data_IF_218212974162
#
_entry.id   IF_218212974162
#
_cell.length_a   1.000
_cell.length_b   1.000
_cell.length_c   1.000
_cell.angle_alpha   90.00
_cell.angle_beta   90.00
_cell.angle_gamma   90.00
#
_symmetry.space_group_name_H-M   'P 1'
#
loop_
_entity.id
_entity.type
_entity.pdbx_description
1 polymer ?
#
# COMPACT_ATOMS: atom_id res chain seq x y z
N UNK A 1 -29.96 -4.01 13.94
CA UNK A 1 -28.35 -3.21 14.10
C UNK A 1 -27.97 -4.69 14.02
N UNK A 2 -27.10 -5.19 12.70
CA UNK A 2 -27.25 -6.49 12.41
C UNK A 2 -26.10 -7.26 13.23
N UNK A 3 -25.34 -6.34 13.80
CA UNK A 3 -24.25 -7.25 14.85
C UNK A 3 -24.99 -8.00 16.42
N UNK A 4 -26.21 -7.05 16.76
CA UNK A 4 -27.04 -7.48 17.86
C UNK A 4 -27.87 -8.83 17.13
N UNK A 5 -28.04 -9.28 16.28
CA UNK A 5 -28.59 -10.77 15.98
C UNK A 5 -27.69 -11.60 15.73
N UNK A 6 -25.95 -11.18 15.56
CA UNK A 6 -25.02 -12.67 15.07
C UNK A 6 -24.04 -12.53 16.27
N UNK A 7 -23.54 -11.60 17.22
CA UNK A 7 -23.09 -11.81 18.24
C UNK A 7 -23.08 -12.19 19.33
N UNK A 8 -22.72 -13.53 19.53
CA UNK A 8 -23.46 -14.42 20.76
C UNK A 8 -22.79 -13.72 21.86
N UNK A 9 -23.47 -13.73 23.07
CA UNK A 9 -23.16 -13.24 24.25
C UNK A 9 -22.01 -13.53 24.58
N UNK A 10 -21.12 -12.39 25.44
CA UNK A 10 -19.48 -12.89 26.16
C UNK A 10 -18.73 -12.83 24.82
N UNK A 11 -18.99 -12.96 23.36
CA UNK A 11 -17.87 -12.96 22.38
C UNK A 11 -17.51 -11.48 21.96
N UNK A 12 -16.65 -10.95 21.14
CA UNK A 12 -15.88 -9.91 20.77
C UNK A 12 -16.46 -10.24 19.36
N UNK A 13 -16.44 -9.23 18.42
CA UNK A 13 -16.45 -8.92 16.94
C UNK A 13 -15.25 -8.11 17.03
N UNK A 14 -14.74 -8.14 15.63
CA UNK A 14 -13.66 -7.00 15.46
C UNK A 14 -13.89 -6.63 13.59
N UNK A 15 -14.30 -5.19 13.72
CA UNK A 15 -14.37 -4.79 12.08
C UNK A 15 -13.32 -4.12 11.98
N UNK A 16 -12.55 -3.94 10.57
CA UNK A 16 -12.14 -3.33 9.58
C UNK A 16 -12.92 -2.72 8.79
N UNK A 17 -12.90 -1.46 8.67
CA UNK A 17 -13.46 -0.57 7.94
C UNK A 17 -13.08 0.10 6.98
N UNK A 18 -12.89 -0.27 5.73
CA UNK A 18 -12.08 1.08 4.74
C UNK A 18 -13.01 1.94 3.84
N UNK A 19 -13.22 3.28 3.61
CA UNK A 19 -13.72 4.02 2.59
C UNK A 19 -13.26 3.64 1.59
N UNK A 20 -14.05 2.87 0.91
CA UNK A 20 -13.63 2.82 -0.82
C UNK A 20 -14.21 3.57 -1.78
N UNK A 21 -14.30 3.46 -3.09
CA UNK A 21 -14.65 4.46 -4.15
C UNK A 21 -16.26 3.85 -4.25
N UNK A 22 -17.10 2.60 -3.62
CA UNK A 22 -18.26 2.61 -3.86
C UNK A 22 -18.63 2.66 -2.69
N UNK A 23 -18.15 2.79 -1.94
CA UNK A 23 -18.99 3.61 -0.46
C UNK A 23 -18.18 2.15 0.60
N UNK A 24 -17.98 1.92 1.92
CA UNK A 24 -17.54 1.29 2.79
C UNK A 24 -17.62 -0.68 2.16
N UNK A 25 -15.90 -0.98 2.78
CA UNK A 25 -15.76 -1.75 2.36
C UNK A 25 -15.47 -2.62 4.00
N UNK A 26 -16.10 -3.49 4.51
CA UNK A 26 -16.68 -4.00 5.78
C UNK A 26 -16.04 -5.33 5.71
N UNK A 27 -14.93 -5.71 6.85
CA UNK A 27 -14.75 -6.83 7.30
C UNK A 27 -15.39 -7.45 8.32
N UNK A 28 -15.83 -8.15 8.95
CA UNK A 28 -16.33 -8.49 10.24
C UNK A 28 -15.36 -9.91 10.41
N UNK A 29 -15.01 -10.31 11.47
CA UNK A 29 -14.34 -11.47 12.62
C UNK A 29 -14.94 -11.23 13.80
N UNK A 30 -15.50 -13.04 14.00
CA UNK A 30 -15.81 -13.45 15.40
C UNK A 30 -17.08 -13.71 15.45
N UNK A 31 -17.86 -13.12 14.29
CA UNK A 31 -19.52 -13.73 14.48
C UNK A 31 -20.03 -14.80 13.47
N UNK A 32 -20.81 -15.56 14.08
CA UNK A 32 -21.70 -16.54 13.26
C UNK A 32 -22.62 -16.25 12.37
N UNK A 33 -23.12 -15.73 10.86
CA UNK A 33 -23.53 -15.68 10.10
C UNK A 33 -24.36 -16.27 9.09
N UNK A 34 -25.11 -17.37 9.32
CA UNK A 34 -25.11 -18.92 8.95
C UNK A 34 -26.47 -18.41 8.37
N UNK A 35 -27.14 -19.38 6.70
CA UNK A 35 -28.59 -19.74 6.72
C UNK A 35 -29.35 -18.51 5.72
N UNK A 36 -30.20 -18.70 5.40
CA UNK A 36 -31.14 -17.29 4.47
C UNK A 36 -31.42 -16.45 4.98
N UNK A 37 -31.87 -16.53 6.34
CA UNK A 37 -31.77 -15.64 7.64
C UNK A 37 -31.07 -14.19 7.47
N UNK A 38 -29.54 -14.83 7.67
CA UNK A 38 -28.72 -14.22 7.59
C UNK A 38 -28.52 -13.54 6.65
N UNK A 39 -28.68 -14.19 5.52
CA UNK A 39 -28.28 -13.39 4.26
C UNK A 39 -28.88 -12.46 3.80
N UNK A 40 -30.19 -12.66 4.34
CA UNK A 40 -31.45 -11.39 3.94
C UNK A 40 -31.24 -10.01 4.96
N UNK A 41 -30.66 -10.69 6.17
CA UNK A 41 -30.83 -9.44 7.24
C UNK A 41 -28.92 -9.00 6.24
N UNK A 42 -28.13 -9.61 6.21
CA UNK A 42 -26.88 -9.11 5.37
C UNK A 42 -27.11 -7.58 4.22
N UNK A 43 -27.81 -8.42 3.14
CA UNK A 43 -28.19 -7.76 2.08
C UNK A 43 -29.24 -6.24 2.69
N UNK A 44 -29.82 -6.53 3.43
CA UNK A 44 -31.33 -5.38 4.07
C UNK A 44 -30.23 -4.56 4.67
N UNK A 45 -28.81 -4.89 5.46
CA UNK A 45 -28.11 -3.82 6.06
C UNK A 45 -27.11 -2.74 4.90
N UNK A 46 -26.72 -4.00 4.02
CA UNK A 46 -25.59 -3.41 3.04
C UNK A 46 -26.25 -2.03 2.05
N UNK A 47 -27.05 -2.59 1.72
CA UNK A 47 -28.64 -2.00 0.64
C UNK A 47 -28.90 -0.60 1.81
N UNK A 48 -28.83 -0.59 3.03
CA UNK A 48 -29.67 0.46 3.79
C UNK A 48 -28.71 1.43 3.77
N UNK A 49 -27.38 0.91 3.95
CA UNK A 49 -26.20 1.76 4.40
C UNK A 49 -25.31 1.99 3.68
N UNK A 50 -25.63 1.72 2.16
CA UNK A 50 -24.40 2.08 0.99
C UNK A 50 -22.98 1.36 1.41
N UNK A 51 -23.22 -0.11 1.93
CA UNK A 51 -21.95 -1.11 2.22
C UNK A 51 -21.62 -1.45 0.65
N UNK A 52 -20.08 -0.79 -0.01
CA UNK A 52 -19.92 -1.51 -0.67
C UNK A 52 -19.20 -3.07 -1.10
N UNK A 53 -18.40 -3.41 0.28
CA UNK A 53 -18.36 -4.84 0.74
C UNK A 53 -18.87 -5.17 1.79
N UNK A 54 -19.34 -6.67 1.96
CA UNK A 54 -19.56 -6.83 3.08
C UNK A 54 -18.69 -8.28 3.39
N UNK A 55 -17.31 -8.80 4.55
CA UNK A 55 -16.94 -9.96 4.44
C UNK A 55 -16.62 -10.11 6.00
N UNK A 56 -17.09 -11.75 5.87
CA UNK A 56 -16.95 -12.23 7.29
C UNK A 56 -15.94 -13.39 7.26
N UNK A 57 -14.41 -12.74 8.36
CA UNK A 57 -13.34 -14.19 8.40
C UNK A 57 -13.79 -14.92 9.77
N UNK A 58 -14.05 -15.80 9.61
CA UNK A 58 -14.25 -17.04 11.00
C UNK A 58 -12.65 -17.98 10.85
N UNK A 59 -11.89 -17.37 10.59
CA UNK A 59 -10.58 -18.17 10.62
C UNK A 59 -10.18 -18.81 9.33
N UNK A 60 -10.59 -18.84 8.40
CA UNK A 60 -9.73 -19.32 7.22
C UNK A 60 -9.95 -18.32 5.87
N UNK A 61 -9.98 -17.26 6.43
CA UNK A 61 -9.73 -15.96 5.43
C UNK A 61 -10.87 -15.53 5.13
N UNK A 62 -11.23 -14.16 4.78
CA UNK A 62 -12.31 -12.57 4.34
C UNK A 62 -13.09 -13.91 3.83
N UNK A 63 -14.57 -14.33 3.49
CA UNK A 63 -15.43 -14.61 2.30
C UNK A 63 -16.36 -13.50 2.38
N UNK A 64 -16.71 -13.04 1.01
CA UNK A 64 -17.40 -12.25 0.91
C UNK A 64 -18.64 -12.23 0.76
N UNK A 65 -19.67 -11.92 1.14
CA UNK A 65 -21.32 -12.34 1.63
C UNK A 65 -21.77 -11.24 0.43
N UNK A 66 -21.35 -10.21 0.41
CA UNK A 66 -21.99 -8.59 -0.38
C UNK A 66 -20.98 -8.10 -0.91
N UNK A 67 -21.17 -8.13 -2.36
CA UNK A 67 -21.00 -6.96 -3.09
C UNK A 67 -21.10 -7.04 -4.67
N UNK A 68 -22.04 -6.33 -5.15
CA UNK A 68 -22.86 -5.89 -5.86
C UNK A 68 -21.95 -5.20 -7.34
N UNK A 69 -20.95 -4.28 -6.70
CA UNK A 69 -20.46 -4.16 -7.68
C UNK A 69 -18.31 -4.27 -7.49
N UNK A 70 -17.31 -4.20 -8.17
CA UNK A 70 -16.23 -4.72 -7.72
C UNK A 70 -15.72 -3.53 -6.48
N UNK A 71 -15.28 -3.92 -6.04
CA UNK A 71 -14.67 -3.16 -4.58
C UNK A 71 -13.36 -2.07 -5.31
N UNK A 72 -13.18 -0.92 -6.05
CA UNK A 72 -12.22 -0.22 -5.95
C UNK A 72 -11.57 0.57 -5.04
N UNK A 73 -10.15 2.06 -5.22
CA UNK A 73 -9.56 2.35 -4.75
C UNK A 73 -9.18 3.68 -5.65
N UNK A 74 -9.16 4.68 -5.46
CA UNK A 74 -8.59 5.32 -6.82
C UNK A 74 -6.85 5.82 -5.98
N UNK A 75 -6.67 5.38 -7.10
CA UNK A 75 -5.11 6.06 -6.56
C UNK A 75 -4.00 6.91 -7.98
N UNK A 76 -4.01 7.76 -7.70
CA UNK A 76 -3.30 8.92 -9.01
C UNK A 76 -4.72 9.48 -10.46
N UNK A 77 -5.92 9.05 -9.35
CA UNK A 77 -7.15 9.38 -10.61
C UNK A 77 -7.19 7.66 -10.97
N UNK A 78 -6.76 6.79 -10.92
CA UNK A 78 -6.94 5.38 -11.39
C UNK A 78 -7.77 4.53 -10.56
N UNK A 79 -8.66 4.03 -10.88
CA UNK A 79 -9.19 2.57 -10.34
C UNK A 79 -8.60 1.27 -10.15
N UNK A 80 -7.77 1.36 -8.96
CA UNK A 80 -7.36 0.08 -8.49
C UNK A 80 -7.98 -0.75 -8.02
N UNK A 81 -8.35 -2.11 -8.11
CA UNK A 81 -9.08 -3.43 -7.66
C UNK A 81 -8.45 -3.13 -6.10
N UNK A 82 -9.46 -3.65 -4.85
CA UNK A 82 -9.05 -3.43 -3.49
C UNK A 82 -9.00 -4.76 -3.12
N UNK A 83 -8.32 -5.68 -3.27
CA UNK A 83 -8.51 -6.88 -2.10
C UNK A 83 -8.64 -7.12 -0.72
N UNK A 84 -8.95 -7.91 -0.27
CA UNK A 84 -9.26 -8.06 1.40
C UNK A 84 -7.43 -7.40 2.27
N UNK A 85 -7.82 -6.65 3.47
CA UNK A 85 -6.84 -6.20 3.92
C UNK A 85 -5.57 -5.57 3.06
N UNK A 86 -5.96 -5.22 2.61
CA UNK A 86 -4.95 -4.19 1.06
C UNK A 86 -4.55 -3.33 2.03
N UNK A 87 -2.92 -3.02 2.25
CA UNK A 87 -2.41 -1.58 2.73
C UNK A 87 -2.57 -0.40 2.42
N UNK A 88 -3.32 0.97 2.64
CA UNK A 88 -3.97 2.16 2.20
C UNK A 88 -2.99 3.25 3.27
N UNK A 89 -2.97 4.19 2.60
CA UNK A 89 -2.56 5.52 3.21
C UNK A 89 -3.44 5.52 4.29
N UNK A 90 -3.07 6.22 5.47
CA UNK A 90 -4.46 6.42 6.58
C UNK A 90 -5.40 7.68 6.05
N UNK A 91 -4.86 8.36 5.70
CA UNK A 91 -5.34 9.85 5.12
C UNK A 91 -4.86 10.62 3.75
N UNK A 92 -6.04 10.99 3.12
CA UNK A 92 -5.98 11.42 1.84
C UNK A 92 -5.05 12.31 1.70
N UNK A 93 -4.99 13.33 2.31
CA UNK A 93 -4.13 14.36 2.72
C UNK A 93 -2.42 13.70 2.94
N UNK A 94 -2.61 12.61 3.73
CA UNK A 94 -1.43 12.29 3.63
C UNK A 94 -0.46 11.48 2.53
N UNK A 95 -1.70 10.78 1.92
CA UNK A 95 -0.97 10.46 0.43
C UNK A 95 -0.66 11.05 -0.57
N UNK A 96 -1.33 12.47 -0.42
CA UNK A 96 -1.51 13.09 -1.29
C UNK A 96 0.46 13.87 -1.29
N UNK A 97 0.32 14.29 0.32
CA UNK A 97 1.48 14.81 0.92
C UNK A 97 3.11 13.95 0.60
N UNK A 98 2.97 13.07 0.60
CA UNK A 98 3.88 11.53 0.28
C UNK A 98 4.14 11.18 -1.50
N UNK A 99 2.71 11.52 -2.32
CA UNK A 99 2.90 11.45 -3.33
C UNK A 99 3.84 12.70 -4.11
N UNK A 100 3.15 13.55 -3.68
CA UNK A 100 3.81 14.57 -3.73
C UNK A 100 5.63 14.69 -3.94
N UNK A 101 6.03 14.56 -2.39
CA UNK A 101 7.79 14.12 -2.26
C UNK A 101 7.94 13.23 -2.60
N UNK A 102 7.35 12.04 -3.36
CA UNK A 102 8.31 11.45 -4.03
C UNK A 102 8.44 11.83 -5.31
N UNK A 103 7.19 12.61 -5.86
CA UNK A 103 7.47 12.87 -7.60
C UNK A 103 8.32 14.43 -7.82
N UNK A 104 8.40 15.03 -6.58
CA UNK A 104 9.42 15.61 -6.34
C UNK A 104 10.99 15.12 -6.40
N UNK A 105 11.14 13.76 -5.75
CA UNK A 105 12.37 13.18 -5.65
C UNK A 105 12.88 12.72 -6.76
N UNK A 106 11.77 12.09 -7.38
CA UNK A 106 12.02 11.31 -8.84
C UNK A 106 12.50 12.36 -9.94
N UNK A 107 11.83 13.58 -9.57
CA UNK A 107 12.14 14.46 -10.79
C UNK A 107 11.25 14.20 -12.10
N UNK A 108 12.30 14.26 -13.48
CA UNK A 108 11.76 13.74 -14.73
C UNK A 108 12.39 12.10 -15.08
N UNK A 109 12.81 11.43 -14.00
CA UNK A 109 13.81 10.03 -14.23
C UNK A 109 12.97 9.64 -15.45
N UNK A 110 13.14 8.93 -16.03
CA UNK A 110 12.48 7.76 -17.41
C UNK A 110 12.31 6.31 -17.00
N UNK A 111 12.82 6.23 -16.03
CA UNK A 111 12.76 4.72 -15.78
C UNK A 111 13.06 4.40 -14.12
N UNK A 112 11.87 4.10 -13.49
CA UNK A 112 11.83 3.89 -11.94
C UNK A 112 11.57 2.90 -11.49
N UNK A 113 12.01 2.30 -10.34
CA UNK A 113 11.55 1.27 -9.40
C UNK A 113 10.43 1.85 -8.75
N UNK A 114 9.31 1.27 -8.17
CA UNK A 114 8.85 1.42 -6.73
C UNK A 114 8.81 0.18 -6.21
N UNK A 115 9.49 0.43 -4.97
CA UNK A 115 9.87 -1.07 -4.24
C UNK A 115 8.77 -1.27 -2.84
N UNK A 116 8.37 -2.37 -2.55
CA UNK A 116 7.28 -2.71 -1.77
C UNK A 116 6.57 -1.62 -2.72
N UNK A 117 5.82 -1.78 -3.54
CA UNK A 117 4.57 -1.01 -4.03
C UNK A 117 3.54 -1.08 -3.89
N UNK A 118 2.65 -1.87 -3.27
CA UNK A 118 1.49 -2.17 -2.66
C UNK A 118 0.59 -2.22 -4.01
N UNK A 119 -0.90 -1.64 -4.12
CA UNK A 119 -1.52 -1.53 -4.84
C UNK A 119 -0.96 -0.21 -5.73
N UNK A 120 0.18 0.33 -5.45
CA UNK A 120 0.90 1.27 -6.33
C UNK A 120 0.28 2.78 -6.14
N UNK A 121 0.23 3.23 -4.90
CA UNK A 121 0.08 4.31 -4.38
C UNK A 121 1.31 5.63 -5.23
N UNK A 122 2.43 5.00 -5.12
CA UNK A 122 3.43 5.79 -5.80
C UNK A 122 3.42 5.77 -7.55
N UNK A 123 3.58 4.06 -7.59
CA UNK A 123 3.81 3.88 -9.01
C UNK A 123 3.19 4.13 -10.45
N UNK A 124 1.62 4.32 -10.18
CA UNK A 124 0.85 4.87 -11.03
C UNK A 124 0.78 6.88 -10.93
N UNK A 125 1.55 6.85 -9.94
CA UNK A 125 1.50 8.76 -9.92
C UNK A 125 2.95 8.70 -10.75
N UNK A 126 3.91 8.52 -10.63
CA UNK A 126 5.42 7.94 -11.11
C UNK A 126 5.28 8.42 -12.54
N UNK A 127 6.15 9.34 -13.49
CA UNK A 127 6.57 9.55 -14.79
C UNK A 127 6.85 8.55 -15.40
N UNK A 128 6.85 8.13 -16.53
CA UNK A 128 7.97 7.79 -17.49
C UNK A 128 7.46 5.87 -17.26
N UNK A 129 8.65 4.96 -17.72
CA UNK A 129 8.38 3.39 -17.43
C UNK A 129 8.83 3.31 -16.47
N UNK A 130 7.44 2.63 -15.19
CA UNK A 130 7.90 2.02 -13.96
C UNK A 130 7.57 0.60 -13.58
N UNK A 131 8.84 -0.10 -12.80
CA UNK A 131 9.27 -1.25 -12.38
C UNK A 131 8.12 -1.50 -10.80
N UNK A 132 7.21 -2.08 -10.85
CA UNK A 132 6.73 -2.09 -9.59
C UNK A 132 7.24 -3.65 -8.98
N UNK A 133 7.59 -3.59 -7.81
CA UNK A 133 8.15 -4.73 -6.88
C UNK A 133 7.48 -5.03 -5.77
N UNK A 134 6.85 -5.86 -5.53
CA UNK A 134 5.73 -6.22 -4.85
C UNK A 134 5.40 -7.83 -4.17
N UNK A 135 5.43 -8.20 -2.69
CA UNK A 135 5.02 -9.73 -2.30
C UNK A 135 3.81 -10.00 -2.37
N UNK A 136 3.04 -8.71 -1.50
CA UNK A 136 1.33 -9.43 -1.82
C UNK A 136 1.37 -9.94 -3.15
N UNK A 137 0.67 -10.86 -3.74
CA UNK A 137 0.36 -11.48 -5.55
C UNK A 137 -0.79 -10.94 -5.70
N UNK A 138 -1.69 -10.52 -4.61
CA UNK A 138 -2.90 -10.02 -5.24
C UNK A 138 -3.09 -8.33 -5.46
N UNK A 139 -2.36 -7.43 -4.54
CA UNK A 139 -1.68 -6.76 -5.00
C UNK A 139 -1.05 -6.16 -5.77
N UNK A 140 -0.10 -6.91 -6.71
CA UNK A 140 0.56 -6.95 -7.14
C UNK A 140 -0.25 -7.10 -8.70
N UNK A 141 -1.22 -7.97 -8.80
CA UNK A 141 -2.31 -8.33 -9.48
C UNK A 141 -2.97 -6.79 -9.71
N UNK A 142 -3.16 -6.41 -8.72
CA UNK A 142 -4.30 -5.50 -9.15
C UNK A 142 -3.68 -3.86 -9.39
N UNK A 143 -2.63 -4.05 -9.26
CA UNK A 143 -2.00 -2.93 -9.68
C UNK A 143 -1.59 -2.61 -11.31
N UNK A 144 -0.99 -4.49 -11.70
CA UNK A 144 -0.66 -5.16 -12.85
C UNK A 144 -2.26 -4.28 -13.88
N UNK A 145 -3.55 -5.02 -13.36
CA UNK A 145 -4.81 -4.94 -14.25
C UNK A 145 -4.94 -3.31 -14.01
N UNK A 146 -4.92 -2.34 -12.71
CA UNK A 146 -5.19 -1.02 -13.42
C UNK A 146 -4.56 -0.10 -14.48
N UNK A 147 -2.96 -0.35 -14.05
CA UNK A 147 -1.54 0.63 -14.75
C UNK A 147 -2.22 -0.47 -16.08
N UNK A 148 -2.79 -1.60 -16.68
CA UNK A 148 -2.76 -1.79 -18.50
C UNK A 148 -4.33 -1.22 -18.65
N UNK A 149 -5.57 -0.96 -18.07
CA UNK A 149 -6.52 -0.91 -18.30
C UNK A 149 -6.18 0.93 -18.35
N UNK A 150 -5.44 1.63 -17.30
CA UNK A 150 -5.13 3.10 -17.45
C UNK A 150 -4.04 3.42 -19.10
N UNK A 151 -3.70 2.76 -19.50
CA UNK A 151 -2.51 2.54 -20.57
C UNK A 151 -0.80 2.98 -19.97
N UNK A 152 -0.77 2.85 -18.74
CA UNK A 152 0.41 2.74 -18.00
C UNK A 152 1.10 2.09 -18.14
N UNK A 153 3.07 2.77 -18.76
CA UNK A 153 3.72 2.06 -19.22
C UNK A 153 4.28 1.26 -17.79
N UNK A 154 3.73 0.43 -17.15
CA UNK A 154 4.10 -0.61 -15.88
C UNK A 154 4.26 -1.88 -16.09
N UNK A 155 5.66 -2.57 -15.30
CA UNK A 155 5.88 -3.92 -15.08
C UNK A 155 5.71 -4.18 -13.58
N UNK A 156 4.89 -4.97 -13.76
CA UNK A 156 4.37 -5.59 -12.00
C UNK A 156 5.02 -6.84 -12.25
N UNK A 157 6.31 -6.58 -11.41
CA UNK A 157 7.32 -8.04 -10.72
C UNK A 157 6.59 -8.76 -9.22
N UNK A 158 6.22 -9.97 -9.55
CA UNK A 158 5.72 -10.26 -7.79
C UNK A 158 7.18 -11.25 -7.57
N UNK A 159 7.81 -9.92 -6.29
CA UNK A 159 8.92 -10.00 -5.89
C UNK A 159 8.70 -9.95 -4.26
N UNK A 160 9.28 -11.05 -3.72
CA UNK A 160 9.52 -10.50 -2.35
C UNK A 160 11.13 -10.05 -1.79
N UNK A 161 10.75 -8.98 -1.52
CA UNK A 161 12.03 -7.93 -1.88
C UNK A 161 13.01 -8.43 -0.75
N UNK A 162 12.10 -8.87 0.48
CA UNK A 162 12.62 -9.60 2.03
C UNK A 162 13.99 -10.64 1.53
N UNK A 163 13.00 -11.44 1.11
CA UNK A 163 13.95 -12.96 0.22
C UNK A 163 14.96 -12.52 -0.63
N UNK A 164 14.31 -11.63 -1.81
CA UNK A 164 15.09 -11.45 -3.33
C UNK A 164 15.02 -9.95 -3.55
N UNK A 165 16.30 -9.28 -2.99
CA UNK A 165 15.74 -7.81 -3.25
C UNK A 165 16.69 -7.85 -4.39
N UNK A 166 16.24 -6.66 -5.28
CA UNK A 166 16.78 -6.19 -6.24
C UNK A 166 18.35 -5.94 -5.69
N UNK A 167 19.53 -6.91 -7.07
CA UNK A 167 20.45 -6.63 -7.06
C UNK A 167 20.95 -5.30 -7.21
N UNK A 168 22.19 -5.42 -6.65
CA UNK A 168 23.29 -3.86 -7.51
C UNK A 168 23.21 -3.72 -8.33
N UNK A 169 23.23 -4.62 -9.67
CA UNK A 169 22.52 -4.20 -11.22
C UNK A 169 21.84 -4.32 -11.55
N UNK A 170 20.86 -4.46 -11.26
CA UNK A 170 19.08 -4.36 -11.05
C UNK A 170 19.20 -3.06 -10.74
N UNK A 171 19.02 -2.56 -9.47
CA UNK A 171 19.06 -1.13 -9.34
C UNK A 171 19.44 -0.48 -10.05
N UNK A 172 21.08 -0.05 -10.87
CA UNK A 172 21.64 0.90 -11.58
C UNK A 172 21.07 0.81 -13.11
N UNK A 173 20.11 -0.27 -13.04
CA UNK A 173 19.00 -0.01 -14.63
C UNK A 173 18.08 1.49 -14.33
N UNK A 174 18.00 1.95 -13.13
CA UNK A 174 16.78 2.60 -12.69
C UNK A 174 17.64 4.23 -12.47
N UNK A 175 16.87 5.53 -12.70
CA UNK A 175 17.54 6.24 -12.96
C UNK A 175 16.77 6.94 -11.65
N UNK A 176 15.57 6.83 -11.00
CA UNK A 176 15.04 6.65 -9.62
C UNK A 176 14.47 5.21 -8.70
N UNK A 177 14.66 5.51 -7.73
CA UNK A 177 14.37 4.24 -6.86
C UNK A 177 13.21 4.61 -5.88
N UNK A 178 12.06 4.21 -5.62
CA UNK A 178 11.51 4.41 -5.19
C UNK A 178 11.03 3.18 -3.58
N UNK A 179 11.26 3.58 -2.35
CA UNK A 179 11.19 2.58 -1.48
C UNK A 179 9.81 3.07 -0.63
N UNK A 180 9.26 2.09 -0.36
CA UNK A 180 7.76 2.27 0.91
C UNK A 180 7.79 0.91 2.01
N UNK A 181 9.03 0.31 2.28
CA UNK A 181 8.99 -0.45 3.13
C UNK A 181 8.12 -0.54 4.14
N UNK A 182 7.90 -1.90 5.16
CA UNK A 182 7.04 -1.90 6.16
C UNK A 182 8.12 -1.65 7.37
N UNK A 183 7.08 -1.49 8.59
CA UNK A 183 7.96 -1.15 9.49
C UNK A 183 9.23 -1.72 9.96
N UNK A 184 9.26 -2.97 9.57
CA UNK A 184 10.79 -3.54 9.70
C UNK A 184 11.87 -2.45 8.94
N UNK A 185 11.60 -2.18 7.78
CA UNK A 185 12.60 -1.34 6.91
C UNK A 185 12.72 -2.14 5.90
N UNK A 186 13.94 -1.81 4.74
CA UNK A 186 14.21 -2.17 3.92
C UNK A 186 15.70 -3.14 3.79
N UNK A 187 16.12 -3.36 5.00
CA UNK A 187 17.65 -3.73 5.24
C UNK A 187 18.29 -4.34 4.33
N UNK A 188 17.74 -5.61 3.69
CA UNK A 188 18.71 -6.38 2.31
C UNK A 188 18.21 -5.76 0.59
N UNK A 189 17.17 -4.64 0.87
CA UNK A 189 17.51 -3.90 -0.04
C UNK A 189 18.14 -2.77 -0.46
N UNK A 190 18.30 -2.08 1.07
CA UNK A 190 18.84 -0.70 1.21
C UNK A 190 20.53 -1.55 1.19
N UNK A 191 21.03 -2.56 1.56
CA UNK A 191 22.36 -2.82 1.71
C UNK A 191 23.03 -2.94 -0.02
N UNK A 192 22.15 -3.02 -1.38
CA UNK A 192 21.92 -3.57 -2.04
C UNK A 192 22.10 -2.31 -3.13
N UNK A 193 21.20 -1.16 -2.03
CA UNK A 193 21.26 -0.02 -3.07
C UNK A 193 22.35 1.23 -2.77
N UNK A 194 23.28 1.01 -1.29
CA UNK A 194 24.19 1.41 -0.94
C UNK A 194 25.65 0.91 -1.75
N UNK A 195 25.76 -0.08 -2.61
CA UNK A 195 26.67 -0.64 -3.88
C UNK A 195 26.57 -0.08 -5.05
N UNK A 196 25.14 0.20 -4.92
CA UNK A 196 24.70 0.73 -6.68
C UNK A 196 24.82 2.39 -6.58
N UNK A 197 24.70 2.35 -7.88
CA UNK A 197 24.83 3.80 -8.48
C UNK A 197 23.91 4.39 -9.11
N UNK A 198 23.15 4.10 -8.88
CA UNK A 198 21.46 5.18 -9.16
C UNK A 198 21.03 6.09 -8.65
N UNK A 199 21.11 7.04 -9.49
CA UNK A 199 21.10 8.74 -8.82
C UNK A 199 20.45 9.24 -7.17
N UNK A 200 19.00 8.32 -7.46
CA UNK A 200 17.68 9.22 -6.79
C UNK A 200 17.66 8.27 -6.21
N UNK A 201 17.33 8.38 -4.47
CA UNK A 201 16.14 6.89 -4.00
C UNK A 201 15.52 8.13 -3.50
N UNK A 202 14.21 7.74 -3.45
CA UNK A 202 13.14 9.03 -2.94
C UNK A 202 13.06 7.50 -1.70
N UNK A 203 12.75 7.67 -0.63
CA UNK A 203 12.67 7.11 1.03
C UNK A 203 11.15 7.19 1.19
N UNK A 204 10.17 6.98 1.41
CA UNK A 204 8.82 6.70 1.82
C UNK A 204 8.76 5.83 3.48
N UNK A 205 8.47 6.26 4.82
CA UNK A 205 8.86 4.95 5.94
C UNK A 205 7.65 5.52 6.78
N UNK A 206 7.33 5.10 7.56
CA UNK A 206 6.02 5.10 8.91
C UNK A 206 7.19 4.83 10.38
N UNK A 207 8.06 4.79 10.27
CA UNK A 207 9.00 4.07 11.22
C UNK A 207 10.44 4.94 11.48
N UNK A 208 10.43 5.95 11.76
CA UNK A 208 11.61 6.65 12.03
C UNK A 208 13.02 5.57 12.27
N UNK A 209 12.92 5.08 13.44
CA UNK A 209 14.09 4.30 14.04
C UNK A 209 14.88 3.24 12.96
N UNK A 210 13.97 2.46 12.22
CA UNK A 210 14.08 1.99 10.94
C UNK A 210 14.83 3.22 9.65
N UNK A 211 14.10 3.52 9.32
CA UNK A 211 14.40 4.71 8.44
C UNK A 211 16.22 5.42 8.86
N UNK A 212 16.37 5.77 10.09
CA UNK A 212 17.69 6.21 10.64
C UNK A 212 18.50 5.08 10.16
N UNK A 213 18.33 3.64 10.55
CA UNK A 213 19.57 2.53 10.43
C UNK A 213 19.73 2.72 8.87
N UNK A 214 18.47 2.67 7.88
CA UNK A 214 18.76 2.41 6.70
C UNK A 214 19.14 3.51 5.76
N UNK A 215 19.47 4.60 6.26
CA UNK A 215 19.61 6.47 6.06
C UNK A 215 21.48 6.05 6.05
N UNK A 216 21.95 5.43 7.09
CA UNK A 216 22.63 5.75 7.74
C UNK A 216 23.71 4.36 6.69
N UNK A 217 22.59 3.27 6.30
CA UNK A 217 23.91 3.06 5.08
C UNK A 217 23.71 3.30 4.06
N UNK A 218 22.89 3.64 3.56
CA UNK A 218 22.94 4.47 2.16
C UNK A 218 24.32 5.78 2.50
N UNK A 219 24.00 6.47 3.63
CA UNK A 219 25.35 7.36 3.81
C UNK A 219 26.61 6.43 3.50
N UNK A 220 26.75 5.68 4.26
CA UNK A 220 28.14 5.08 3.99
C UNK A 220 28.01 4.35 2.75
N UNK A 221 27.11 4.32 1.59
CA UNK A 221 27.50 3.55 0.50
C UNK A 221 27.91 4.82 -0.44
N UNK A 222 27.45 6.45 -0.06
CA UNK A 222 28.09 7.49 -0.81
C UNK A 222 27.06 8.17 -0.58
N UNK A 223 26.12 8.13 -0.93
CA UNK A 223 24.54 8.63 -1.09
C UNK A 223 24.81 9.88 0.24
N UNK A 224 24.18 11.32 -0.35
CA UNK A 224 23.58 12.72 0.35
C UNK A 224 22.20 12.16 0.54
N UNK A 225 21.59 12.28 2.17
CA UNK A 225 20.48 12.88 2.09
C UNK A 225 20.10 14.44 1.99
N UNK A 226 19.45 14.69 1.30
CA UNK A 226 19.36 16.13 0.84
C UNK A 226 18.43 16.62 1.60
N UNK A 227 17.02 15.49 2.15
CA UNK A 227 15.77 16.42 3.20
C UNK A 227 14.97 15.03 3.61
N UNK A 228 14.49 15.69 4.71
CA UNK A 228 13.62 14.72 5.10
C UNK A 228 12.43 15.81 5.61
N UNK A 229 11.22 15.11 4.90
CA UNK A 229 9.80 15.67 5.57
C UNK A 229 8.86 14.61 5.95
N UNK A 230 8.95 15.22 7.62
CA UNK A 230 7.48 14.07 8.07
C UNK A 230 6.01 14.56 7.89
N UNK A 231 5.13 13.61 7.68
CA UNK A 231 3.86 13.61 7.27
C UNK A 231 3.27 13.38 8.55
N UNK A 232 2.59 14.44 9.37
CA UNK A 232 1.58 13.69 10.24
C UNK A 232 -0.05 13.37 9.84
N UNK A 233 -0.21 11.95 9.73
CA UNK A 233 -1.54 11.59 9.38
C UNK A 233 -1.90 11.11 10.65
N UNK A 234 -1.69 10.52 11.69
CA UNK A 234 -2.06 10.22 13.11
C UNK A 234 -2.61 11.37 13.72
N UNK A 235 -3.45 11.69 14.04
CA UNK A 235 -3.86 12.66 15.40
C UNK A 235 -3.65 12.35 16.34
N UNK A 236 -2.99 13.14 17.41
CA UNK A 236 -3.10 12.34 18.86
C UNK A 236 -2.20 10.69 18.95
N UNK A 237 -1.39 10.65 17.99
CA UNK A 237 -0.44 9.38 17.72
C UNK A 237 0.74 9.57 17.86
N UNK A 238 1.72 8.68 18.63
CA UNK A 238 3.27 9.06 18.14
C UNK A 238 3.67 8.42 16.70
N UNK A 239 2.88 8.17 15.95
CA UNK A 239 3.29 7.89 14.57
C UNK A 239 3.47 8.37 13.72
N UNK A 240 4.22 8.72 13.37
CA UNK A 240 4.99 9.53 12.26
C UNK A 240 5.26 9.01 10.63
N UNK A 241 4.54 9.56 9.64
CA UNK A 241 5.12 8.95 8.31
C UNK A 241 6.41 9.95 8.06
N UNK A 242 7.60 9.49 7.09
CA UNK A 242 8.35 10.82 6.55
C UNK A 242 8.67 10.14 4.83
N UNK A 243 8.71 10.91 4.24
CA UNK A 243 9.77 11.45 3.20
C UNK A 243 10.97 11.83 3.26
N UNK A 244 11.76 11.24 2.60
CA UNK A 244 12.99 11.52 2.52
C UNK A 244 13.74 11.83 0.98
N UNK A 245 14.74 12.46 0.49
CA UNK A 245 15.72 12.08 -0.54
C UNK A 245 17.00 11.61 -0.28
N UNK A 246 17.49 10.72 -1.23
CA UNK A 246 19.21 11.21 -1.04
C UNK A 246 19.24 10.77 -2.65
N UNK A 247 20.37 11.40 -3.01
CA UNK A 247 21.49 11.77 -4.07
C UNK A 247 22.74 10.99 -3.89
N UNK A 248 23.34 10.46 -4.67
CA UNK A 248 24.53 10.30 -4.79
C UNK A 248 25.27 11.31 -5.61
#
# INVERSE_FOLDING_TARGET
>A
MLLARFLKANRRARLHLTEADQGIDLLIEGIEAEGLAAAEAITAFCQRHGVARLSIDNGLGPETRWEPEPVTITLAGIPVPMPHNSFLQATREGEAALVAAVRESVGQAGTIADLFSGLGTFALALPGRVYAGEAARDAILSLKAAGARAGRTLFADHRDLFRRPLTTAECDRFEAIVLDPPRAGAREQVLQLAAAKTPIIAYVSCNPGTFARDAEILCKGGYTLEWVQPVGQFRWSTHVELAARFVR
#
